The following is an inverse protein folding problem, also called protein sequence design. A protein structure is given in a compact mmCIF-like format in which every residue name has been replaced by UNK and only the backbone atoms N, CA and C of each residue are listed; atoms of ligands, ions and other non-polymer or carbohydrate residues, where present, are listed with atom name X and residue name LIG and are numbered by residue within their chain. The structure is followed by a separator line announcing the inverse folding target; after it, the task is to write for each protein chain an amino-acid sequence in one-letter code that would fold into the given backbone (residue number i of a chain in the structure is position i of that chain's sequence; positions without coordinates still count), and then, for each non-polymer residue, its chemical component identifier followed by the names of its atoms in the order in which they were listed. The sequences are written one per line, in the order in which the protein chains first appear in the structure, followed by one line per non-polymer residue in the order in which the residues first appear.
data_IF_954230569369
#
_entry.id   IF_954230569369
#
_cell.length_a   1.000
_cell.length_b   1.000
_cell.length_c   1.000
_cell.angle_alpha   90.00
_cell.angle_beta   90.00
_cell.angle_gamma   90.00
#
_symmetry.space_group_name_H-M   'P 1'
#
loop_
_entity.id
_entity.type
_entity.pdbx_description
1 polymer ?
#
# COMPACT_ATOMS: atom_id res chain seq x y z
N UNK A 1 10.29 3.48 4.04
CA UNK A 1 9.86 4.85 4.77
C UNK A 1 11.11 5.29 4.75
N UNK A 2 12.17 4.76 4.98
CA UNK A 2 13.63 5.31 5.61
C UNK A 2 14.14 6.43 4.93
N UNK A 3 13.83 6.92 3.83
CA UNK A 3 13.78 8.46 3.54
C UNK A 3 13.20 9.12 3.69
N UNK A 4 11.99 9.32 3.91
CA UNK A 4 11.31 10.16 5.05
C UNK A 4 11.24 10.82 5.77
N UNK A 5 11.06 11.98 5.78
CA UNK A 5 11.90 12.78 7.32
C UNK A 5 10.56 13.23 7.47
N UNK A 6 10.67 12.44 8.76
CA UNK A 6 9.53 12.75 10.04
C UNK A 6 8.88 14.35 10.52
N UNK A 7 9.70 14.80 10.16
CA UNK A 7 9.22 16.70 10.31
C UNK A 7 8.62 17.27 9.24
N UNK A 8 8.50 16.95 8.16
CA UNK A 8 7.47 16.65 6.91
C UNK A 8 6.19 16.69 7.07
N UNK A 9 6.49 15.98 8.71
CA UNK A 9 4.65 15.00 8.98
C UNK A 9 3.39 16.22 8.59
N UNK A 10 4.15 17.47 9.99
CA UNK A 10 3.28 18.44 10.30
C UNK A 10 2.47 19.56 8.87
N UNK A 11 3.65 19.39 7.91
CA UNK A 11 3.50 20.05 6.31
C UNK A 11 2.32 18.97 5.40
N UNK A 12 2.31 17.71 5.48
CA UNK A 12 1.87 17.01 4.60
C UNK A 12 -0.40 17.62 4.54
N UNK A 13 -0.23 17.37 3.72
CA UNK A 13 -2.14 17.59 3.42
C UNK A 13 -2.41 16.28 3.34
N UNK A 14 -1.74 15.52 2.60
CA UNK A 14 -2.14 13.84 2.67
C UNK A 14 -0.97 12.91 2.59
N UNK A 15 -1.04 11.93 3.59
CA UNK A 15 -0.52 10.85 3.31
C UNK A 15 -1.08 8.96 3.24
N UNK A 16 -0.50 9.09 2.25
CA UNK A 16 -0.46 7.25 1.60
C UNK A 16 0.33 6.67 2.37
N UNK A 17 0.19 5.64 3.28
CA UNK A 17 1.01 4.59 3.60
C UNK A 17 0.65 3.18 2.77
N UNK A 18 1.50 2.46 2.38
CA UNK A 18 1.71 1.03 2.18
C UNK A 18 2.50 0.42 2.62
N UNK A 19 2.60 -0.39 3.27
CA UNK A 19 3.63 -1.16 4.20
C UNK A 19 3.53 -2.57 4.09
N UNK A 20 4.23 -3.70 3.80
CA UNK A 20 3.99 -4.95 4.59
C UNK A 20 3.99 -5.44 6.28
N UNK A 21 3.35 -6.27 6.83
CA UNK A 21 3.81 -6.96 7.98
C UNK A 21 4.81 -7.93 8.02
N UNK A 22 6.30 -8.37 8.92
CA UNK A 22 7.26 -8.88 8.50
C UNK A 22 7.19 -9.53 10.26
N UNK A 23 7.23 -10.69 10.68
CA UNK A 23 7.52 -11.61 11.75
C UNK A 23 6.21 -11.99 12.73
N UNK A 24 6.22 -11.51 13.57
CA UNK A 24 5.19 -11.16 14.78
C UNK A 24 4.65 -10.17 14.68
N UNK A 25 4.09 -9.17 13.30
CA UNK A 25 3.24 -8.28 13.18
C UNK A 25 4.16 -6.84 13.36
N UNK A 26 5.59 -6.99 13.13
CA UNK A 26 6.42 -5.69 13.54
C UNK A 26 6.43 -5.17 11.90
N UNK A 27 7.07 -4.19 11.52
CA UNK A 27 7.45 -3.34 10.40
C UNK A 27 8.56 -3.85 9.83
N UNK A 28 8.56 -3.86 8.50
CA UNK A 28 9.31 -4.62 7.35
C UNK A 28 11.24 -3.28 8.14
N UNK A 29 12.07 -3.81 8.06
CA UNK A 29 13.27 -2.82 8.54
C UNK A 29 13.20 -1.47 7.55
N UNK A 30 12.77 -1.36 6.34
CA UNK A 30 12.95 0.07 5.79
C UNK A 30 12.11 1.02 6.08
N UNK A 31 11.07 0.38 7.01
CA UNK A 31 9.81 1.41 8.49
C UNK A 31 10.63 1.64 9.66
N UNK A 32 11.50 0.72 10.11
CA UNK A 32 11.78 0.87 11.45
C UNK A 32 12.16 2.48 12.31
N UNK A 33 13.03 2.93 11.32
CA UNK A 33 13.21 4.23 11.86
C UNK A 33 11.92 5.32 11.61
N UNK A 34 11.12 5.56 10.88
CA UNK A 34 9.50 5.88 10.51
C UNK A 34 8.44 5.41 11.91
N UNK A 35 8.84 3.89 11.87
CA UNK A 35 8.10 3.54 13.39
C UNK A 35 8.32 4.26 14.77
N UNK A 36 9.85 4.18 14.60
CA UNK A 36 10.14 4.87 15.80
C UNK A 36 10.03 6.35 16.20
N UNK A 37 10.04 7.22 14.82
CA UNK A 37 9.75 8.66 15.02
C UNK A 37 8.57 8.91 15.32
N UNK A 38 7.39 8.18 14.69
CA UNK A 38 5.90 8.49 14.88
C UNK A 38 5.51 8.24 16.13
N UNK A 39 6.01 7.35 17.02
CA UNK A 39 6.01 6.71 17.81
C UNK A 39 6.35 8.12 18.98
N UNK A 40 7.39 8.71 19.23
CA UNK A 40 8.21 9.37 19.76
C UNK A 40 7.25 11.13 19.63
N UNK A 41 6.50 11.00 18.06
CA UNK A 41 5.61 12.37 17.90
C UNK A 41 4.14 12.54 19.41
N UNK A 42 4.37 13.36 19.68
CA UNK A 42 2.88 13.53 20.75
C UNK A 42 1.85 13.97 20.43
N UNK A 43 1.87 14.79 19.31
CA UNK A 43 0.61 15.59 18.54
C UNK A 43 0.97 16.07 16.65
N UNK A 44 0.00 15.76 16.27
CA UNK A 44 0.37 16.68 15.33
C UNK A 44 -0.48 18.01 15.26
N UNK A 45 0.11 18.99 14.56
CA UNK A 45 -0.54 20.29 14.70
C UNK A 45 -1.11 20.60 13.73
N UNK A 46 -0.90 19.99 12.57
CA UNK A 46 -1.84 20.40 10.99
C UNK A 46 -2.89 19.02 10.98
N UNK A 47 -3.98 19.42 10.09
CA UNK A 47 -4.62 18.65 9.81
C UNK A 47 -4.14 17.59 8.51
N UNK A 48 -3.58 16.77 8.81
CA UNK A 48 -2.80 15.65 7.89
C UNK A 48 -4.43 14.37 7.70
N UNK A 49 -4.17 14.54 6.66
CA UNK A 49 -5.13 13.63 6.12
C UNK A 49 -4.49 12.33 5.76
N UNK A 50 -5.02 11.00 6.10
CA UNK A 50 -4.29 9.56 5.66
C UNK A 50 -5.09 8.26 5.56
N UNK A 51 -4.69 7.68 4.91
CA UNK A 51 -4.86 6.05 4.13
C UNK A 51 -3.70 5.35 4.51
N UNK A 52 -4.41 3.73 5.12
CA UNK A 52 -3.17 3.07 4.83
C UNK A 52 -3.48 1.81 3.91
N UNK A 53 -2.51 1.26 3.80
CA UNK A 53 -2.91 -0.06 2.83
C UNK A 53 -2.07 -0.89 3.92
N UNK A 54 -2.22 -2.55 4.32
CA UNK A 54 -1.17 -3.21 4.76
C UNK A 54 -1.14 -4.44 3.88
N UNK A 55 0.08 -5.00 3.77
CA UNK A 55 0.13 -6.23 3.01
C UNK A 55 0.78 -7.27 4.12
N UNK A 56 -0.37 -7.84 4.06
CA UNK A 56 0.25 -9.85 4.83
C UNK A 56 -0.24 -10.97 4.01
N UNK A 57 0.07 -11.83 4.99
CA UNK A 57 -0.90 -13.32 4.48
C UNK A 57 -1.35 -13.56 6.08
N UNK A 58 -2.92 -14.03 5.85
CA UNK A 58 -3.90 -14.58 6.42
C UNK A 58 -3.33 -15.93 7.35
N UNK A 59 -1.89 -16.54 6.39
CA UNK A 59 -1.44 -17.84 6.79
C UNK A 59 -0.21 -17.52 8.43
N UNK A 60 -0.54 -16.08 9.06
CA UNK A 60 0.14 -15.69 9.83
C UNK A 60 -1.17 -15.19 11.08
N UNK A 61 -1.08 -15.40 12.44
CA UNK A 61 -2.16 -14.89 13.36
C UNK A 61 -2.42 -13.24 13.49
N UNK A 62 -1.12 -12.42 13.05
CA UNK A 62 -0.59 -10.86 12.94
C UNK A 62 -1.14 -10.65 11.71
N UNK A 63 -1.66 -10.85 10.86
CA UNK A 63 -2.66 -10.21 9.80
C UNK A 63 -2.99 -8.83 9.42
N UNK A 64 -1.31 -8.02 8.72
CA UNK A 64 -1.11 -6.72 8.98
C UNK A 64 -1.13 -5.85 10.04
N UNK A 65 -0.79 -6.77 10.86
CA UNK A 65 -0.83 -5.63 12.44
C UNK A 65 0.40 -4.54 12.62
N UNK A 66 1.28 -4.35 11.84
CA UNK A 66 2.06 -3.29 11.03
C UNK A 66 1.11 -2.14 10.82
N UNK A 67 0.46 -2.34 9.74
CA UNK A 67 -0.75 -1.45 8.92
C UNK A 67 -1.89 -0.82 10.35
N UNK A 68 -2.57 -1.76 10.86
CA UNK A 68 -3.33 -1.51 11.93
C UNK A 68 -2.61 -0.72 12.84
N UNK A 69 -1.15 -1.03 13.54
CA UNK A 69 -0.69 0.20 14.29
C UNK A 69 -0.20 1.48 14.29
N UNK A 70 -0.03 1.35 12.43
CA UNK A 70 0.02 2.49 12.09
C UNK A 70 -1.26 3.91 12.42
N UNK A 71 -2.13 3.06 11.73
CA UNK A 71 -3.34 3.81 11.72
C UNK A 71 -3.99 3.88 12.84
N UNK A 72 -4.00 3.19 14.09
CA UNK A 72 -4.07 3.57 15.70
C UNK A 72 -3.51 4.83 15.92
N UNK A 73 -1.95 4.97 15.86
CA UNK A 73 -0.73 5.87 15.65
C UNK A 73 -1.42 7.23 15.50
N UNK A 74 -1.65 7.58 13.80
CA UNK A 74 -2.28 7.88 13.16
C UNK A 74 -3.47 8.88 13.67
N UNK A 75 -4.70 8.11 14.49
CA UNK A 75 -5.55 8.46 15.03
C UNK A 75 -5.27 8.99 16.28
N UNK A 76 -4.56 8.69 17.40
CA UNK A 76 -3.97 8.99 18.15
C UNK A 76 -3.27 11.01 17.91
N UNK A 77 -2.26 10.72 17.43
CA UNK A 77 -1.78 12.20 16.76
C UNK A 77 -2.83 13.04 16.35
N UNK A 78 -4.05 12.85 16.16
CA UNK A 78 -5.23 13.86 15.56
C UNK A 78 -5.09 13.79 14.20
N UNK A 79 -4.60 13.11 13.53
CA UNK A 79 -5.19 13.05 11.83
C UNK A 79 -6.06 12.28 11.36
N UNK A 80 -6.73 12.51 10.23
CA UNK A 80 -8.23 12.34 9.79
C UNK A 80 -7.91 11.35 8.66
N UNK A 81 -8.43 10.17 8.87
CA UNK A 81 -8.23 8.97 8.20
C UNK A 81 -9.50 9.24 6.73
N UNK A 82 -8.64 9.55 5.79
CA UNK A 82 -9.96 9.68 4.36
C UNK A 82 -10.96 8.04 3.80
N UNK A 83 -10.23 6.69 3.95
CA UNK A 83 -10.62 5.58 4.16
C UNK A 83 -10.23 4.82 5.04
N UNK A 84 -10.97 3.66 5.32
CA UNK A 84 -10.93 2.54 5.95
C UNK A 84 -9.17 1.72 5.81
N UNK A 85 -8.37 1.10 6.65
CA UNK A 85 -7.31 0.95 6.17
C UNK A 85 -7.46 -0.35 5.23
N UNK A 86 -6.74 -0.61 4.34
CA UNK A 86 -7.14 -1.34 3.27
C UNK A 86 -5.93 -2.74 3.68
N UNK A 87 -6.54 -3.89 3.65
CA UNK A 87 -5.70 -4.97 3.57
C UNK A 87 -5.18 -6.20 2.53
N UNK A 88 -4.22 -6.16 2.19
CA UNK A 88 -4.23 -7.33 0.66
C UNK A 88 -3.14 -8.58 1.61
N UNK A 89 -4.23 -10.00 1.70
CA UNK A 89 -3.76 -10.92 1.67
C UNK A 89 -2.98 -11.70 0.60
N UNK A 90 -1.85 -11.80 0.90
CA UNK A 90 -0.87 -12.72 -0.16
C UNK A 90 -1.43 -14.13 -0.53
N UNK A 91 -2.50 -14.67 0.09
CA UNK A 91 -3.01 -16.05 -0.23
C UNK A 91 -4.49 -15.28 -0.89
N UNK A 92 -4.92 -14.75 -0.88
CA UNK A 92 -5.86 -14.27 -1.19
C UNK A 92 -6.40 -12.76 -1.82
N UNK A 93 -6.07 -12.60 -3.22
CA UNK A 93 -6.16 -12.05 -3.91
C UNK A 93 -5.30 -10.70 -3.35
N UNK A 94 -4.32 -10.50 -3.08
CA UNK A 94 -3.89 -9.24 -2.72
C UNK A 94 -3.86 -7.72 -3.64
N UNK A 95 -3.23 -8.17 -4.61
CA UNK A 95 -3.23 -7.18 -5.82
C UNK A 95 -4.72 -6.47 -6.06
N UNK A 96 -6.29 -7.42 -6.57
CA UNK A 96 -7.39 -7.05 -6.06
C UNK A 96 -8.00 -6.35 -5.03
N UNK A 97 -7.79 -6.68 -4.03
CA UNK A 97 -7.71 -5.98 -2.95
C UNK A 97 -7.26 -4.55 -2.76
N UNK A 98 -6.05 -4.50 -3.37
CA UNK A 98 -5.06 -3.09 -3.43
C UNK A 98 -5.99 -2.43 -4.20
N UNK A 99 -6.35 -2.79 -5.67
CA UNK A 99 -7.03 -2.36 -6.39
C UNK A 99 -8.03 -1.62 -6.09
N UNK A 100 -9.09 -2.19 -5.42
CA UNK A 100 -10.22 -2.00 -4.98
C UNK A 100 -9.28 -0.80 -4.14
N UNK A 101 -9.18 -0.82 -2.81
CA UNK A 101 -8.49 -0.06 -2.09
C UNK A 101 -8.32 1.54 -2.77
N UNK A 102 -7.35 1.52 -3.63
CA UNK A 102 -6.83 2.22 -4.28
C UNK A 102 -7.89 2.98 -4.95
N UNK A 103 -8.44 3.00 -5.93
CA UNK A 103 -9.73 3.37 -6.37
C UNK A 103 -10.78 4.04 -5.62
N UNK A 104 -11.12 3.48 -4.54
CA UNK A 104 -11.90 4.18 -3.32
C UNK A 104 -11.45 5.02 -2.30
N UNK A 105 -9.86 4.99 -2.43
CA UNK A 105 -9.00 6.29 -1.45
C UNK A 105 -8.98 7.36 -2.71
N UNK A 106 -8.92 7.14 -3.85
CA UNK A 106 -8.69 8.10 -4.56
C UNK A 106 -9.89 9.16 -4.75
N UNK A 107 -11.28 8.03 -4.68
CA UNK A 107 -12.36 8.89 -4.65
C UNK A 107 -12.65 9.46 -3.45
N UNK A 108 -12.13 9.33 -2.35
CA UNK A 108 -12.87 9.49 -1.08
C UNK A 108 -11.60 10.93 -0.88
N UNK A 109 -10.25 11.21 -1.65
CA UNK A 109 -9.24 12.37 -1.34
C UNK A 109 -9.76 13.73 -2.65
N UNK A 110 -10.63 12.54 -3.57
CA UNK A 110 -10.84 14.00 -4.34
C UNK A 110 -12.26 14.21 -3.82
N UNK A 111 -12.99 14.06 -3.36
CA UNK A 111 -14.14 15.02 -2.55
C UNK A 111 -13.83 15.16 -1.47
N UNK A 112 -12.49 14.91 -0.30
CA UNK A 112 -12.31 15.52 0.47
C UNK A 112 -11.50 16.95 0.27
N UNK A 113 -10.36 16.52 -0.64
CA UNK A 113 -10.17 18.42 -1.51
C UNK A 113 -10.94 19.01 -2.80
N UNK A 114 -12.08 18.47 -2.44
CA UNK A 114 -13.27 19.46 -3.22
C UNK A 114 -12.49 19.76 -4.51
N UNK A 115 -12.17 18.12 -5.46
CA UNK A 115 -11.82 18.58 -6.46
C UNK A 115 -12.45 18.92 -7.78
N UNK A 116 -12.28 19.84 -9.10
CA UNK A 116 -13.17 19.62 -10.06
C UNK A 116 -13.48 18.88 -11.02
N UNK A 117 -14.21 19.02 -11.28
CA UNK A 117 -14.81 17.61 -12.46
C UNK A 117 -14.42 16.27 -11.96
N UNK A 118 -14.35 15.77 -10.95
CA UNK A 118 -13.91 13.97 -10.12
C UNK A 118 -14.83 13.11 -10.78
N UNK A 119 -15.56 13.45 -11.42
CA UNK A 119 -16.21 12.32 -12.28
C UNK A 119 -16.20 12.53 -13.58
N UNK A 120 -15.23 12.81 -14.05
CA UNK A 120 -14.87 12.91 -15.40
C UNK A 120 -13.51 12.60 -15.47
N UNK A 121 -12.77 12.33 -14.10
CA UNK A 121 -11.36 12.13 -13.86
C UNK A 121 -11.39 10.21 -14.35
N UNK A 122 -10.42 10.22 -16.08
CA UNK A 122 -10.07 8.87 -15.94
C UNK A 122 -9.27 8.55 -15.44
N UNK A 123 -9.44 6.96 -14.98
CA UNK A 123 -8.04 6.41 -14.19
C UNK A 123 -7.93 5.50 -15.29
N UNK A 124 -6.31 4.74 -14.92
CA UNK A 124 -5.60 4.04 -15.63
C UNK A 124 -6.08 2.43 -15.89
N UNK A 125 -6.04 1.87 -17.29
CA UNK A 125 -7.01 0.69 -17.79
C UNK A 125 -6.57 -0.46 -16.23
N UNK A 126 -5.11 -0.44 -16.01
CA UNK A 126 -4.61 -1.18 -14.78
C UNK A 126 -6.12 -1.18 -13.25
N UNK A 127 -6.54 -0.18 -13.18
CA UNK A 127 -7.57 0.61 -11.83
C UNK A 127 -8.60 -0.06 -12.29
N UNK A 128 -9.38 -0.23 -13.83
CA UNK A 128 -10.26 -0.24 -14.52
C UNK A 128 -11.15 -1.47 -14.85
N UNK A 129 -9.98 -2.10 -15.66
CA UNK A 129 -10.23 -4.02 -16.05
C UNK A 129 -9.21 -4.76 -15.10
N UNK A 130 -9.96 -6.07 -15.10
CA UNK A 130 -9.79 -7.11 -14.72
C UNK A 130 -9.24 -8.11 -15.99
N UNK A 131 -8.11 -7.13 -16.71
CA UNK A 131 -7.47 -8.16 -17.29
C UNK A 131 -7.11 -9.33 -17.17
N UNK A 132 -7.82 -10.56 -16.84
CA UNK A 132 -7.73 -11.81 -16.88
C UNK A 132 -6.88 -12.16 -18.46
N UNK A 133 -5.43 -12.69 -18.44
CA UNK A 133 -5.03 -13.68 -20.07
C UNK A 133 -5.80 -13.97 -20.59
N UNK A 134 -5.98 -13.41 -22.15
CA UNK A 134 -6.70 -13.68 -22.77
C UNK A 134 -5.51 -14.33 -24.09
N UNK A 135 -6.13 -15.98 -24.38
CA UNK A 135 -5.41 -16.13 -25.50
C UNK A 135 -5.26 -15.37 -27.26
N UNK A 136 -6.45 -14.22 -27.36
CA UNK A 136 -6.62 -13.73 -28.47
C UNK A 136 -5.30 -11.83 -28.03
N UNK A 137 -4.89 -11.88 -27.05
CA UNK A 137 -4.30 -10.58 -27.02
C UNK A 137 -2.69 -10.69 -27.13
N UNK A 138 -1.94 -11.99 -26.70
CA UNK A 138 -0.91 -12.30 -26.48
C UNK A 138 -0.22 -13.72 -27.42
N UNK A 139 0.44 -13.44 -28.49
CA UNK A 139 1.15 -14.86 -28.63
C UNK A 139 2.25 -15.30 -28.24
N UNK A 140 1.59 -16.67 -28.09
CA UNK A 140 2.54 -17.84 -27.78
C UNK A 140 3.89 -18.37 -28.58
N UNK A 141 4.91 -17.65 -28.28
CA UNK A 141 6.44 -17.81 -28.72
C UNK A 141 6.86 -19.12 -28.44
N UNK A 142 7.04 -20.31 -29.43
CA UNK A 142 7.72 -21.07 -28.91
C UNK A 142 8.99 -20.75 -29.47
N UNK A 143 9.89 -20.68 -28.13
CA UNK A 143 11.60 -20.67 -28.23
C UNK A 143 11.85 -22.30 -28.36
N UNK A 144 12.25 -22.95 -29.93
CA UNK A 144 12.67 -23.83 -29.90
C UNK A 144 14.61 -23.45 -29.55
N UNK A 145 14.76 -23.19 -28.27
CA UNK A 145 15.70 -22.96 -28.17
C UNK A 145 16.17 -24.04 -26.96
N UNK A 146 17.21 -24.54 -26.96
CA UNK A 146 17.32 -25.64 -25.73
C UNK A 146 17.53 -24.57 -24.43
N UNK A 147 17.07 -25.21 -23.36
CA UNK A 147 17.06 -23.87 -22.15
C UNK A 147 19.00 -24.33 -21.80
N UNK A 148 19.61 -23.14 -21.84
CA UNK A 148 21.24 -23.73 -20.97
C UNK A 148 20.86 -23.58 -19.66
N UNK A 149 20.77 -24.67 -19.48
CA UNK A 149 20.84 -24.73 -17.54
C UNK A 149 21.91 -24.13 -17.64
N UNK A 150 22.28 -22.75 -16.63
CA UNK A 150 23.52 -22.35 -16.32
C UNK A 150 23.97 -23.22 -15.15
N UNK A 151 24.94 -24.11 -15.54
CA UNK A 151 25.93 -24.96 -14.54
C UNK A 151 25.99 -23.48 -13.32
N UNK A 152 25.51 -23.42 -12.42
CA UNK A 152 25.85 -23.01 -11.14
C UNK A 152 24.69 -23.69 -9.89
N UNK A 153 25.22 -24.47 -9.47
CA UNK A 153 26.11 -24.44 -8.44
C UNK A 153 27.16 -25.61 -7.84
N UNK A 154 28.00 -25.94 -8.28
CA UNK A 154 28.72 -27.08 -7.53
C UNK A 154 30.35 -26.29 -7.10
N UNK A 155 29.93 -26.56 -5.37
CA UNK A 155 30.44 -26.35 -4.77
C UNK A 155 30.37 -27.33 -3.63
#
# INVERSE_FOLDING_TARGET
MHDYNISNLDKETLLLIVTSTFGNGDCPGNGETFKKSLFNLKQLHSKVRYAIFGLGSSMYPQFCAFAHTLDQRMVQLGASQISPTGEGDELNGQEESFLSWAVQTFKAACEAFKIRDRQNIILPKCYMSTETWNAEDYRLVNEAQPLEYIKGISI
#
